data_IF_229641705123
#
_entry.id   IF_229641705123
#
_cell.length_a   1.000
_cell.length_b   1.000
_cell.length_c   1.000
_cell.angle_alpha   90.00
_cell.angle_beta   90.00
_cell.angle_gamma   90.00
#
_symmetry.space_group_name_H-M   'P 1'
#
loop_
_entity.id
_entity.type
_entity.pdbx_description
1 polymer ?
#
# COMPACT_ATOMS: atom_id res chain seq x y z
N UNK A 1 -6.12 29.78 -27.87
CA UNK A 1 -5.02 28.85 -27.91
C UNK A 1 -3.76 28.95 -26.40
N UNK A 2 -3.67 29.87 -25.90
CA UNK A 2 -2.99 30.24 -24.36
C UNK A 2 -3.56 29.37 -23.19
N UNK A 3 -4.65 30.34 -23.33
CA UNK A 3 -5.93 29.67 -22.04
C UNK A 3 -6.20 28.37 -21.37
N UNK A 4 -5.92 27.66 -22.80
CA UNK A 4 -6.70 26.35 -22.63
C UNK A 4 -4.99 25.27 -21.74
N UNK A 5 -3.75 25.44 -22.56
CA UNK A 5 -2.87 25.62 -21.59
C UNK A 5 -2.26 25.87 -20.49
N UNK A 6 -2.78 26.64 -20.11
CA UNK A 6 -2.66 27.18 -18.84
C UNK A 6 -3.83 26.11 -17.67
N UNK A 7 -5.12 26.09 -18.18
CA UNK A 7 -5.87 25.11 -17.69
C UNK A 7 -5.35 23.73 -17.09
N UNK A 8 -4.80 23.25 -18.70
CA UNK A 8 -4.46 22.37 -18.22
C UNK A 8 -3.26 21.97 -17.31
N UNK A 9 -2.47 22.95 -17.10
CA UNK A 9 -0.98 22.55 -16.58
C UNK A 9 -1.91 22.71 -14.76
N UNK A 10 -2.70 23.87 -14.60
CA UNK A 10 -3.17 23.66 -13.53
C UNK A 10 -4.05 22.36 -12.94
N UNK A 11 -5.14 21.57 -13.83
CA UNK A 11 -4.95 20.62 -13.60
C UNK A 11 -4.06 19.38 -13.26
N UNK A 12 -2.86 19.00 -14.23
CA UNK A 12 -2.10 18.26 -13.82
C UNK A 12 -1.20 18.59 -12.75
N UNK A 13 -1.22 19.81 -11.89
CA UNK A 13 -0.62 20.15 -10.64
C UNK A 13 -1.82 19.43 -9.60
N UNK A 14 -2.93 19.93 -9.60
CA UNK A 14 -3.57 19.44 -8.94
C UNK A 14 -3.36 18.21 -8.67
N UNK A 15 -3.91 17.23 -9.47
CA UNK A 15 -3.87 15.97 -9.74
C UNK A 15 -2.76 15.37 -9.17
N UNK A 16 -1.47 15.95 -9.53
CA UNK A 16 -0.34 15.96 -8.55
C UNK A 16 0.01 15.81 -7.04
N UNK A 17 -0.61 17.17 -6.74
CA UNK A 17 -0.04 17.20 -4.89
C UNK A 17 -2.01 16.32 -4.48
N UNK A 18 -2.38 15.93 -5.24
CA UNK A 18 -3.70 15.25 -4.36
C UNK A 18 -3.23 13.80 -4.74
N UNK A 19 -2.70 13.57 -5.57
CA UNK A 19 -2.00 11.99 -6.04
C UNK A 19 -0.53 11.83 -4.69
N UNK A 20 0.18 13.01 -4.62
CA UNK A 20 0.97 12.46 -3.54
C UNK A 20 0.53 12.51 -2.08
N UNK A 21 -0.69 13.30 -1.61
CA UNK A 21 -1.08 13.22 -0.19
C UNK A 21 -1.75 11.96 -0.17
N UNK A 22 -2.75 11.24 -1.22
CA UNK A 22 -3.31 10.12 -1.39
C UNK A 22 -1.92 8.96 -0.90
N UNK A 23 -0.72 8.62 -1.50
CA UNK A 23 0.54 7.83 -1.69
C UNK A 23 0.82 8.04 -0.20
N UNK A 24 1.13 8.97 -0.01
CA UNK A 24 1.43 9.62 1.72
C UNK A 24 0.77 8.60 2.88
N UNK A 25 -0.72 9.36 2.91
CA UNK A 25 -1.65 8.38 3.20
C UNK A 25 -1.74 7.33 3.49
N UNK A 26 -1.87 6.25 2.15
CA UNK A 26 -1.67 5.12 1.62
C UNK A 26 -0.56 4.11 2.72
N UNK A 27 0.62 4.65 2.58
CA UNK A 27 1.76 4.60 3.39
C UNK A 27 1.60 4.46 4.97
N UNK A 28 1.40 5.56 4.99
CA UNK A 28 1.10 5.74 6.79
C UNK A 28 0.12 4.27 7.41
N UNK A 29 -1.15 4.37 6.83
CA UNK A 29 -1.84 3.79 7.27
C UNK A 29 -1.95 2.09 6.63
N UNK A 30 -1.40 1.54 5.75
CA UNK A 30 -0.93 0.67 5.48
C UNK A 30 0.36 -0.22 6.45
N UNK A 31 0.87 0.60 6.72
CA UNK A 31 1.86 0.29 7.44
C UNK A 31 1.64 -0.26 8.87
N UNK A 32 0.67 0.97 9.51
CA UNK A 32 0.42 0.90 10.86
C UNK A 32 -0.99 -0.29 10.97
N UNK A 33 -1.52 -0.81 9.64
CA UNK A 33 -2.32 -1.74 9.90
C UNK A 33 -1.21 -3.18 9.96
N UNK A 34 -0.17 -3.15 8.97
CA UNK A 34 0.61 -4.40 9.10
C UNK A 34 1.02 -4.45 10.47
N UNK A 35 1.73 -2.85 11.09
CA UNK A 35 2.00 -3.55 12.84
C UNK A 35 1.02 -3.72 13.32
N UNK A 36 -0.09 -3.43 13.53
CA UNK A 36 -1.47 -3.54 14.33
C UNK A 36 -1.55 -4.82 13.96
N UNK A 37 -1.71 -5.72 12.87
CA UNK A 37 -1.84 -7.11 12.68
C UNK A 37 -0.55 -7.67 13.40
N UNK A 38 0.43 -7.20 14.11
CA UNK A 38 1.54 -8.29 14.29
C UNK A 38 1.99 -8.90 13.64
N UNK A 39 2.20 -8.21 12.15
CA UNK A 39 3.26 -8.96 10.92
C UNK A 39 4.69 -8.39 10.73
N UNK A 40 5.59 -9.60 10.97
CA UNK A 40 6.77 -8.89 10.83
C UNK A 40 7.09 -8.71 9.21
N UNK A 41 7.92 -7.75 9.19
CA UNK A 41 8.18 -7.24 8.10
C UNK A 41 9.98 -6.47 7.79
N UNK A 42 10.71 -6.05 7.06
CA UNK A 42 11.31 -5.07 7.53
C UNK A 42 11.53 -4.29 6.14
N UNK A 43 11.84 -2.87 6.88
CA UNK A 43 11.81 -1.80 5.70
C UNK A 43 12.55 -1.56 4.94
N UNK A 44 12.18 -1.19 3.90
CA UNK A 44 13.80 -0.62 3.01
C UNK A 44 13.21 0.76 2.47
N UNK A 45 13.87 1.25 1.69
CA UNK A 45 14.08 2.74 1.30
C UNK A 45 12.89 3.65 2.04
N UNK A 46 13.33 3.43 3.30
CA UNK A 46 12.58 4.44 4.25
C UNK A 46 11.02 4.24 4.67
N UNK A 47 10.44 2.85 4.10
CA UNK A 47 9.77 2.33 3.93
C UNK A 47 8.51 2.12 3.22
N UNK A 48 9.23 2.92 1.70
CA UNK A 48 8.71 2.89 0.90
C UNK A 48 7.99 1.25 0.17
N UNK A 49 8.85 0.42 0.79
CA UNK A 49 9.10 -0.91 0.38
C UNK A 49 9.22 -2.00 1.24
N UNK A 50 8.33 -2.79 1.98
CA UNK A 50 8.34 -3.38 2.76
C UNK A 50 8.63 -5.15 2.21
N UNK A 51 9.15 -5.70 2.73
CA UNK A 51 9.75 -7.20 2.46
C UNK A 51 8.91 -8.04 3.98
N UNK A 52 7.83 -8.38 3.60
CA UNK A 52 6.83 -9.40 4.79
C UNK A 52 7.18 -10.40 4.68
N UNK A 53 7.50 -10.95 5.59
CA UNK A 53 8.08 -12.78 6.02
C UNK A 53 6.94 -13.44 7.19
N UNK A 54 6.14 -13.95 6.64
CA UNK A 54 5.23 -14.45 7.54
C UNK A 54 4.31 -15.81 7.16
N UNK A 55 4.20 -17.10 7.44
CA UNK A 55 3.50 -17.93 7.46
C UNK A 55 4.20 -18.48 6.37
N UNK A 56 5.25 -18.26 6.36
CA UNK A 56 6.47 -19.15 5.57
C UNK A 56 6.11 -18.62 4.16
N UNK A 57 6.10 -17.00 3.94
CA UNK A 57 5.88 -16.47 3.06
C UNK A 57 6.59 -15.24 2.74
N UNK A 58 7.42 -15.19 1.70
CA UNK A 58 7.99 -13.73 1.33
C UNK A 58 7.41 -13.43 0.41
N UNK A 59 7.05 -11.71 0.55
CA UNK A 59 5.93 -10.89 -0.34
C UNK A 59 6.67 -9.55 0.23
N UNK A 60 6.55 -9.02 -1.00
CA UNK A 60 7.56 -7.57 -1.41
C UNK A 60 6.03 -6.60 -1.41
N UNK A 61 6.03 -5.69 -0.43
CA UNK A 61 5.14 -5.18 -0.71
C UNK A 61 5.32 -3.52 -0.56
N UNK A 62 4.46 -3.02 -1.61
CA UNK A 62 4.99 -1.26 -1.85
C UNK A 62 3.55 -0.86 -0.63
N UNK A 63 3.51 -0.07 0.31
CA UNK A 63 2.54 0.65 0.87
C UNK A 63 1.38 1.66 0.10
N UNK A 64 2.68 2.45 -0.60
CA UNK A 64 1.96 3.68 -0.86
C UNK A 64 1.13 3.26 -2.38
N UNK A 65 1.21 2.48 -2.91
CA UNK A 65 0.15 2.04 -4.02
C UNK A 65 -0.48 0.58 -3.62
N UNK A 66 -0.19 -0.04 -2.84
CA UNK A 66 -1.05 -0.96 -2.22
C UNK A 66 -0.80 -2.09 -2.89
N UNK A 67 0.78 -2.68 -3.81
CA UNK A 67 1.10 -3.36 -4.70
C UNK A 67 1.75 -4.23 -3.75
N UNK A 68 1.47 -5.66 -4.43
CA UNK A 68 2.15 -6.71 -3.45
C UNK A 68 2.23 -8.05 -4.87
N UNK A 69 3.61 -8.42 -4.16
CA UNK A 69 3.84 -9.83 -5.17
C UNK A 69 4.66 -10.88 -4.15
N UNK A 70 4.13 -12.18 -3.92
CA UNK A 70 4.75 -12.95 -3.45
C UNK A 70 5.50 -13.65 -4.56
N UNK A 71 7.07 -13.51 -3.19
CA UNK A 71 8.11 -14.00 -4.02
C UNK A 71 7.94 -15.81 -4.87
N UNK A 72 6.80 -16.66 -4.08
CA UNK A 72 6.60 -18.03 -4.70
C UNK A 72 6.36 -18.26 -6.21
N UNK A 73 5.09 -17.12 -6.35
CA UNK A 73 4.41 -17.42 -7.53
C UNK A 73 4.44 -16.24 -8.56
N UNK A 74 5.05 -15.25 -7.92
CA UNK A 74 5.62 -13.72 -9.02
C UNK A 74 4.61 -13.11 -9.16
N UNK A 75 2.96 -13.33 -8.59
CA UNK A 75 1.72 -12.76 -8.79
C UNK A 75 1.38 -11.53 -8.53
N UNK A 76 1.46 -10.39 -9.16
CA UNK A 76 0.69 -9.42 -8.69
C UNK A 76 -0.49 -9.22 -8.13
N UNK A 77 -0.42 -8.42 -6.83
CA UNK A 77 -1.72 -8.21 -6.26
C UNK A 77 -1.93 -7.03 -5.66
N UNK A 78 -2.96 -6.27 -5.02
CA UNK A 78 -3.37 -5.47 -4.15
C UNK A 78 -3.80 -5.11 -3.09
N UNK A 79 -3.45 -4.27 -1.81
CA UNK A 79 -4.60 -3.93 -1.08
C UNK A 79 -3.67 -4.94 0.65
N UNK A 80 -3.48 -3.87 1.60
CA UNK A 80 -3.08 -4.34 2.66
C UNK A 80 -3.85 -5.72 3.28
N UNK A 81 -5.20 -5.59 3.26
CA UNK A 81 -6.16 -6.70 3.98
C UNK A 81 -6.33 -7.97 3.02
N UNK A 82 -5.27 -7.98 1.39
CA UNK A 82 -5.79 -9.04 0.87
C UNK A 82 -4.25 -9.23 1.32
N UNK A 83 -3.12 -8.81 1.27
CA UNK A 83 -1.84 -9.12 2.30
C UNK A 83 -2.16 -9.98 3.02
N UNK A 84 -2.65 -9.16 3.97
CA UNK A 84 -2.90 -10.01 5.54
C UNK A 84 -3.62 -11.79 5.12
N UNK A 85 -4.87 -11.81 4.67
CA UNK A 85 -5.75 -13.04 4.06
C UNK A 85 -4.67 -13.54 3.37
N UNK A 86 -3.65 -13.48 2.37
CA UNK A 86 -2.21 -13.91 1.81
C UNK A 86 -1.65 -14.77 2.57
N UNK A 87 -0.89 -13.77 3.72
CA UNK A 87 0.14 -14.29 4.31
C UNK A 87 -0.55 -14.94 5.71
N UNK A 88 -2.09 -15.33 5.75
CA UNK A 88 -2.54 -15.74 7.11
C UNK A 88 -3.21 -15.16 8.04
N UNK A 89 -2.33 -13.99 8.22
CA UNK A 89 -3.10 -13.04 9.58
C UNK A 89 -4.41 -12.82 9.58
N UNK A 90 -4.97 -13.02 10.19
CA UNK A 90 -6.14 -12.45 10.43
C UNK A 90 -6.12 -11.04 11.56
N UNK A 91 -6.72 -9.77 11.05
CA UNK A 91 -6.73 -8.14 11.70
C UNK A 91 -6.94 -8.80 13.45
N UNK A 92 -5.66 -8.09 13.87
CA UNK A 92 -6.02 -8.36 15.76
C UNK A 92 -7.51 -7.26 15.28
N UNK A 93 -8.37 -8.17 16.18
CA UNK A 93 -9.55 -7.64 16.84
C UNK A 93 -9.95 -5.93 16.60
N UNK A 94 -10.46 -5.56 15.33
CA UNK A 94 -11.64 -4.87 15.04
C UNK A 94 -12.43 -5.30 14.38
N UNK A 95 -14.04 -5.83 15.00
CA UNK A 95 -15.21 -5.77 14.10
C UNK A 95 -15.98 -4.80 13.25
N UNK A 96 -15.20 -5.29 12.06
CA UNK A 96 -15.64 -4.07 11.13
C UNK A 96 -16.24 -4.78 10.06
N UNK A 97 -17.41 -4.36 9.93
CA UNK A 97 -18.29 -4.89 8.60
C UNK A 97 -18.06 -4.95 7.36
N UNK A 98 -17.72 -5.91 6.78
CA UNK A 98 -18.14 -5.96 5.51
C UNK A 98 -19.89 -5.38 4.96
N UNK A 99 -19.24 -4.39 3.84
CA UNK A 99 -20.55 -3.47 3.27
C UNK A 99 -21.21 -4.64 1.86
#
# INVERSE_FOLDING_TARGET
MGEEVEILKLLKDHNHAEGRQRKQHNKESSTEILTKSGVNFTARNNGTHLIVEEGGKIVDYWPSTGLFIDRADKKRRRGVFRLLKHVGKKMGGINGRAS
#
